data_IF_518989586464
#
_entry.id   IF_518989586464
#
_cell.length_a   1.000
_cell.length_b   1.000
_cell.length_c   1.000
_cell.angle_alpha   90.00
_cell.angle_beta   90.00
_cell.angle_gamma   90.00
#
_symmetry.space_group_name_H-M   'P 1'
#
loop_
_entity.id
_entity.type
_entity.pdbx_description
1 polymer ?
#
# COMPACT_ATOMS: atom_id res chain seq x y z
N UNK A 1 17.56 10.90 0.97
CA UNK A 1 16.93 11.21 -0.12
C UNK A 1 15.80 9.75 0.01
N UNK A 2 14.28 10.40 -0.04
CA UNK A 2 13.62 9.28 0.05
C UNK A 2 13.01 8.93 -0.92
N UNK A 3 12.21 7.71 -1.72
CA UNK A 3 11.52 7.34 -3.09
C UNK A 3 10.32 8.27 -3.05
N UNK A 4 9.98 8.97 -2.97
CA UNK A 4 8.77 10.17 -2.85
C UNK A 4 8.71 9.93 -3.93
N UNK A 5 8.68 9.06 -5.05
CA UNK A 5 8.20 8.74 -6.47
C UNK A 5 7.02 8.05 -6.62
N UNK A 6 6.34 8.55 -7.44
CA UNK A 6 4.89 7.81 -7.93
C UNK A 6 5.41 6.12 -8.40
N UNK A 7 4.32 5.65 -7.62
CA UNK A 7 4.56 4.23 -8.22
C UNK A 7 4.57 3.87 -9.68
N UNK A 8 4.26 4.34 -10.70
CA UNK A 8 5.13 3.88 -11.76
C UNK A 8 3.71 3.21 -12.70
N UNK A 9 3.80 2.86 -14.10
CA UNK A 9 2.55 2.08 -14.59
C UNK A 9 2.19 1.17 -14.39
N UNK A 10 2.59 0.32 -13.39
CA UNK A 10 2.48 -0.95 -12.44
C UNK A 10 0.52 -0.75 -11.96
N UNK A 11 0.63 0.65 -11.73
CA UNK A 11 -0.85 0.37 -11.04
C UNK A 11 -2.13 0.31 -12.23
N UNK A 12 -1.70 -0.03 -13.91
CA UNK A 12 -2.63 0.21 -14.32
C UNK A 12 -3.47 -1.60 -14.69
N UNK A 13 -2.09 -2.33 -14.73
CA UNK A 13 -2.39 -3.38 -15.05
C UNK A 13 -3.48 -4.25 -14.24
N UNK A 14 -3.42 -3.39 -12.66
CA UNK A 14 -4.17 -3.78 -11.74
C UNK A 14 -5.85 -3.74 -11.38
N UNK A 15 -5.78 -2.26 -12.90
CA UNK A 15 -7.14 -2.13 -12.42
C UNK A 15 -8.33 -2.86 -13.46
N UNK A 16 -7.90 -3.71 -14.11
CA UNK A 16 -8.26 -4.22 -15.25
C UNK A 16 -8.14 -5.76 -14.60
N UNK A 17 -9.18 -6.65 -14.72
CA UNK A 17 -9.66 -7.74 -13.96
C UNK A 17 -10.49 -8.82 -15.50
N UNK A 18 -9.81 -10.42 -15.51
CA UNK A 18 -10.50 -10.93 -16.80
C UNK A 18 -12.14 -10.81 -15.86
N UNK A 19 -13.30 -10.80 -16.66
CA UNK A 19 -14.56 -11.12 -15.72
C UNK A 19 -14.92 -12.33 -16.79
N UNK A 20 -15.24 -13.45 -15.88
CA UNK A 20 -15.95 -14.59 -15.84
C UNK A 20 -17.33 -14.50 -15.95
N UNK A 21 -17.99 -14.54 -16.80
CA UNK A 21 -20.01 -15.15 -16.52
C UNK A 21 -20.00 -15.82 -15.54
N UNK A 22 -20.68 -15.32 -14.47
CA UNK A 22 -21.11 -16.26 -12.96
C UNK A 22 -22.65 -16.81 -13.34
N UNK A 23 -21.67 -18.01 -14.40
CA UNK A 23 -22.85 -19.25 -14.40
C UNK A 23 -23.39 -19.74 -13.08
N UNK A 24 -24.27 -19.31 -13.10
CA UNK A 24 -25.86 -19.85 -11.51
C UNK A 24 -24.89 -20.61 -10.27
N UNK A 25 -25.28 -20.47 -9.35
CA UNK A 25 -24.39 -20.99 -7.92
C UNK A 25 -23.11 -21.16 -7.34
N UNK A 26 -22.61 -19.68 -6.81
CA UNK A 26 -21.26 -19.72 -6.09
C UNK A 26 -21.02 -18.47 -5.79
N UNK A 27 -21.40 -17.75 -4.90
CA UNK A 27 -20.76 -16.69 -3.97
C UNK A 27 -20.05 -15.61 -5.05
N UNK A 28 -19.76 -14.95 -6.31
CA UNK A 28 -19.59 -13.94 -6.53
C UNK A 28 -20.44 -12.99 -6.85
N UNK A 29 -19.94 -12.07 -6.28
CA UNK A 29 -21.12 -10.21 -6.36
C UNK A 29 -21.03 -9.53 -7.54
N UNK A 30 -20.20 -9.81 -8.54
CA UNK A 30 -20.32 -8.69 -9.46
C UNK A 30 -20.48 -9.72 -10.87
N UNK A 31 -21.97 -9.27 -11.39
CA UNK A 31 -21.98 -9.60 -13.03
C UNK A 31 -21.89 -8.10 -14.10
N UNK A 32 -20.28 -8.11 -14.57
CA UNK A 32 -19.86 -6.97 -15.22
C UNK A 32 -19.27 -8.09 -16.61
N UNK A 33 -19.99 -8.70 -16.69
CA UNK A 33 -19.89 -9.55 -18.50
C UNK A 33 -20.04 -8.85 -19.61
N UNK A 34 -19.99 -7.83 -20.62
CA UNK A 34 -21.16 -7.88 -21.45
C UNK A 34 -22.05 -8.29 -22.23
N UNK A 35 -23.21 -8.05 -22.33
CA UNK A 35 -24.70 -8.46 -22.68
C UNK A 35 -24.70 -8.82 -24.12
N UNK A 36 -24.42 -9.23 -24.76
CA UNK A 36 -24.34 -9.64 -26.12
C UNK A 36 -25.13 -11.43 -26.53
N UNK A 37 -26.36 -10.59 -26.41
CA UNK A 37 -27.95 -11.52 -27.04
C UNK A 37 -28.56 -12.19 -25.38
N UNK A 38 -28.05 -11.31 -24.62
CA UNK A 38 -28.92 -11.67 -22.94
C UNK A 38 -27.95 -12.67 -22.45
N UNK A 39 -26.79 -12.74 -22.83
CA UNK A 39 -25.86 -13.93 -22.66
C UNK A 39 -24.51 -13.01 -22.02
N UNK A 40 -23.88 -13.08 -20.68
CA UNK A 40 -22.98 -12.45 -20.85
C UNK A 40 -21.39 -13.18 -20.91
N UNK A 41 -21.34 -12.22 -21.75
CA UNK A 41 -19.43 -12.99 -22.25
C UNK A 41 -18.24 -12.54 -21.66
N UNK A 42 -17.23 -13.14 -21.55
CA UNK A 42 -16.08 -12.77 -21.22
C UNK A 42 -15.90 -11.61 -21.56
N UNK A 43 -14.90 -10.70 -20.70
CA UNK A 43 -14.22 -9.68 -21.14
C UNK A 43 -13.97 -9.22 -19.89
N UNK A 44 -12.87 -7.80 -20.66
CA UNK A 44 -12.21 -6.60 -19.39
C UNK A 44 -12.83 -5.88 -19.06
N UNK A 45 -13.02 -5.45 -17.45
CA UNK A 45 -13.67 -4.91 -17.04
C UNK A 45 -12.66 -4.26 -15.91
N UNK A 46 -12.84 -2.24 -15.79
CA UNK A 46 -12.13 -1.84 -14.18
C UNK A 46 -12.66 -2.17 -13.28
N UNK A 47 -12.18 -2.57 -12.50
CA UNK A 47 -12.65 -3.02 -10.97
C UNK A 47 -12.03 -1.88 -10.02
N UNK A 48 -11.19 -1.59 -10.56
CA UNK A 48 -10.88 -0.22 -9.70
C UNK A 48 -10.63 1.31 -10.06
N UNK A 49 -10.93 2.09 -9.45
CA UNK A 49 -10.51 3.92 -9.84
C UNK A 49 -8.78 3.52 -9.96
N UNK A 50 -8.63 4.37 -11.11
CA UNK A 50 -6.81 4.74 -11.45
C UNK A 50 -6.87 5.83 -10.08
N UNK A 51 -5.47 5.66 -9.14
CA UNK A 51 -5.01 6.50 -8.46
C UNK A 51 -3.56 7.25 -8.66
N UNK A 52 -3.52 8.14 -9.60
CA UNK A 52 -2.20 8.84 -10.00
C UNK A 52 -1.45 9.16 -8.78
N UNK A 53 -1.97 9.71 -7.89
CA UNK A 53 -1.15 10.19 -6.75
C UNK A 53 -0.92 9.14 -5.64
N UNK A 54 -0.84 7.62 -6.30
CA UNK A 54 -0.28 6.58 -5.30
C UNK A 54 1.52 6.84 -5.41
N UNK A 55 1.86 6.81 -4.12
CA UNK A 55 3.65 6.53 -4.12
C UNK A 55 4.14 5.55 -3.52
N UNK A 56 5.37 5.01 -3.18
CA UNK A 56 5.70 4.09 -2.42
C UNK A 56 5.52 4.24 -0.79
N UNK A 57 5.16 3.36 0.02
CA UNK A 57 5.68 3.55 1.24
C UNK A 57 7.23 4.45 1.72
N UNK A 58 6.69 5.40 2.86
CA UNK A 58 8.16 5.80 2.89
C UNK A 58 8.74 5.40 4.10
N UNK A 59 9.90 4.96 4.38
CA UNK A 59 10.46 4.82 6.06
C UNK A 59 11.73 5.84 6.37
N UNK A 60 11.55 6.60 7.17
CA UNK A 60 13.06 7.22 7.61
C UNK A 60 13.25 7.37 8.92
N UNK A 61 14.55 6.37 9.02
CA UNK A 61 15.31 6.48 10.14
C UNK A 61 16.47 7.22 10.62
N UNK A 62 16.45 7.58 11.80
CA UNK A 62 17.25 8.44 12.22
C UNK A 62 17.93 8.13 13.36
N UNK A 63 19.22 7.64 13.73
CA UNK A 63 20.05 7.14 15.15
C UNK A 63 21.32 8.13 15.26
N UNK A 64 21.46 7.99 16.72
CA UNK A 64 22.39 9.06 17.32
C UNK A 64 23.19 8.10 18.44
N UNK A 65 24.25 7.18 17.98
CA UNK A 65 25.24 6.60 19.33
C UNK A 65 26.43 8.05 20.11
N UNK A 66 26.38 7.26 21.28
CA UNK A 66 27.63 8.14 21.73
C UNK A 66 28.54 6.67 22.56
N UNK A 67 29.89 6.57 22.44
CA UNK A 67 30.33 5.73 23.04
C UNK A 67 31.53 6.66 23.61
N UNK A 68 31.87 5.74 24.84
CA UNK A 68 32.49 5.99 25.94
C UNK A 68 33.59 4.56 26.57
N UNK A 69 34.76 5.41 26.82
CA UNK A 69 35.59 4.26 27.53
C UNK A 69 36.27 4.73 28.22
N UNK A 70 36.45 4.17 29.55
CA UNK A 70 37.36 4.93 30.53
C UNK A 70 38.06 2.75 31.24
N UNK A 71 38.77 3.81 32.13
CA UNK A 71 40.60 3.04 32.52
C UNK A 71 40.83 1.82 31.80
N UNK A 72 41.52 2.22 30.68
CA UNK A 72 41.93 1.77 29.37
C UNK A 72 40.47 0.61 28.71
N UNK A 73 39.67 0.93 28.29
CA UNK A 73 38.54 0.03 27.84
C UNK A 73 38.26 -0.82 28.77
N UNK A 74 38.49 -0.92 30.19
CA UNK A 74 37.93 -1.98 31.33
C UNK A 74 36.40 -1.81 31.84
N UNK A 75 35.95 -0.44 31.31
CA UNK A 75 34.57 0.01 31.51
C UNK A 75 33.86 0.53 30.49
N UNK A 76 32.81 0.34 29.32
CA UNK A 76 32.96 0.89 28.40
C UNK A 76 30.96 0.94 28.70
N UNK A 77 30.62 2.53 28.21
CA UNK A 77 29.37 2.62 27.88
C UNK A 77 29.25 3.12 26.23
N UNK A 78 27.88 2.40 26.12
CA UNK A 78 27.04 2.85 24.80
C UNK A 78 26.05 3.43 25.32
N UNK A 79 25.50 4.09 24.87
CA UNK A 79 23.86 4.92 24.25
C UNK A 79 23.64 5.17 23.09
N UNK A 80 22.12 4.58 22.53
CA UNK A 80 21.95 5.00 21.42
C UNK A 80 20.77 5.48 21.01
N UNK A 81 19.75 5.88 20.74
CA UNK A 81 19.24 6.41 20.39
C UNK A 81 18.50 6.42 18.94
N UNK A 82 17.26 5.94 18.63
CA UNK A 82 16.25 5.60 17.34
C UNK A 82 14.85 6.74 17.73
N UNK A 83 14.77 7.09 16.12
CA UNK A 83 13.56 7.03 15.61
C UNK A 83 13.51 7.05 14.35
N UNK A 84 12.59 6.15 14.11
CA UNK A 84 11.99 6.38 13.02
C UNK A 84 10.54 6.38 12.51
N UNK A 85 10.25 7.47 11.65
CA UNK A 85 9.02 8.09 10.79
C UNK A 85 8.64 7.24 9.42
N UNK A 86 7.89 6.12 9.33
CA UNK A 86 7.19 5.71 8.69
C UNK A 86 6.26 6.47 8.04
N UNK A 87 5.66 6.83 6.57
CA UNK A 87 4.70 7.59 6.51
C UNK A 87 3.92 6.60 4.85
N UNK A 88 2.85 7.05 4.53
CA UNK A 88 2.26 6.75 3.54
C UNK A 88 2.09 5.34 3.16
N UNK A 89 1.40 4.37 4.35
CA UNK A 89 0.93 3.20 4.03
C UNK A 89 0.12 2.55 2.78
N UNK A 90 0.74 1.73 1.84
CA UNK A 90 -0.19 1.40 0.89
C UNK A 90 -1.59 0.93 1.30
N UNK A 91 -2.64 1.29 1.61
CA UNK A 91 -4.08 0.54 2.17
C UNK A 91 -5.19 0.68 1.07
N UNK A 92 -6.05 -0.51 1.03
CA UNK A 92 -6.81 -0.84 0.01
C UNK A 92 -7.76 -0.25 0.89
N UNK A 93 -8.53 0.72 0.68
CA UNK A 93 -9.79 1.00 1.88
C UNK A 93 -11.23 0.59 1.44
N UNK A 94 -12.24 0.20 1.89
CA UNK A 94 -13.61 0.21 1.28
C UNK A 94 -13.65 1.92 1.02
N UNK A 95 -14.28 2.11 -0.31
CA UNK A 95 -14.85 3.28 -1.02
C UNK A 95 -16.18 2.84 -1.14
N UNK A 96 -16.83 4.67 -1.18
CA UNK A 96 -18.20 4.67 -0.81
C UNK A 96 -18.82 3.99 -2.46
N UNK A 97 -20.03 3.40 -2.40
CA UNK A 97 -20.51 2.32 -3.24
C UNK A 97 -21.05 3.83 -4.01
N UNK A 98 -21.56 4.78 -4.22
CA UNK A 98 -21.41 5.66 -5.30
C UNK A 98 -20.66 6.18 -6.10
N UNK A 99 -19.27 5.62 -6.09
CA UNK A 99 -18.12 5.57 -6.63
C UNK A 99 -18.17 4.89 -7.57
N UNK A 100 -19.09 4.01 -7.58
CA UNK A 100 -18.64 2.36 -8.88
C UNK A 100 -17.63 1.44 -8.53
N UNK A 101 -17.22 1.74 -7.75
CA UNK A 101 -15.99 0.51 -7.04
C UNK A 101 -16.22 0.21 -5.45
N UNK A 102 -15.97 -0.92 -5.35
CA UNK A 102 -15.82 -1.37 -3.74
C UNK A 102 -14.53 -0.72 -3.01
N UNK A 103 -13.41 -0.70 -3.57
CA UNK A 103 -12.23 -0.70 -2.71
C UNK A 103 -11.50 0.45 -3.71
N UNK A 104 -10.60 1.43 -3.10
CA UNK A 104 -9.79 2.23 -3.37
C UNK A 104 -8.72 2.10 -2.62
N UNK A 105 -7.21 1.86 -3.43
CA UNK A 105 -6.21 2.20 -2.54
C UNK A 105 -5.19 3.46 -2.60
N UNK A 106 -5.22 3.76 -1.45
CA UNK A 106 -4.66 4.90 -0.86
C UNK A 106 -3.81 5.08 -0.49
N UNK A 107 -2.49 6.14 -0.24
CA UNK A 107 -1.26 6.56 0.73
C UNK A 107 -2.05 6.85 1.98
N UNK A 108 -1.88 6.23 3.12
CA UNK A 108 -2.98 6.46 4.37
C UNK A 108 -1.77 6.52 5.62
N UNK A 109 -1.97 7.35 6.32
CA UNK A 109 -1.29 7.06 8.15
C UNK A 109 0.08 6.95 7.93
N UNK A 110 1.16 7.42 9.15
CA UNK A 110 1.84 7.43 9.39
C UNK A 110 2.14 6.90 11.14
N UNK A 111 3.24 6.24 11.35
CA UNK A 111 3.77 6.04 12.14
C UNK A 111 4.97 5.94 12.22
N UNK A 112 5.33 6.69 14.14
CA UNK A 112 6.61 6.73 14.53
C UNK A 112 6.59 5.98 15.75
N UNK A 113 8.05 5.21 15.68
CA UNK A 113 8.60 4.74 16.54
C UNK A 113 9.92 5.32 16.75
N UNK A 114 10.24 4.96 18.53
CA UNK A 114 11.27 5.62 18.87
C UNK A 114 12.29 5.07 20.59
N UNK A 115 12.93 4.92 20.48
CA UNK A 115 14.16 3.69 21.53
C UNK A 115 15.33 4.41 21.98
N UNK A 116 15.73 3.79 22.98
CA UNK A 116 16.70 3.90 23.78
C UNK A 116 17.24 2.33 23.51
N UNK A 117 18.45 1.83 22.91
CA UNK A 117 19.57 0.72 23.49
C UNK A 117 20.83 1.53 24.25
#
# INVERSE_FOLDING_TARGET
MGNEAPIGLFQYQSLYAGNFPSNVNGGGLDNLGYPFNKVYQNGIAQTQPANPSLKWETDKQTDIGIDAAFLHGALTFTADWFRRDSKDFLLRLASPAQTGYNFITRNVGSMKNTGFE
#
